data_IF_469334895734
#
_entry.id   IF_469334895734
#
_cell.length_a   1.000
_cell.length_b   1.000
_cell.length_c   1.000
_cell.angle_alpha   90.00
_cell.angle_beta   90.00
_cell.angle_gamma   90.00
#
_symmetry.space_group_name_H-M   'P 1'
#
loop_
_entity.id
_entity.type
_entity.pdbx_description
1 polymer ?
#
# COMPACT_ATOMS: atom_id res chain seq x y z
N UNK A 1 63.26 50.03 -49.52
CA UNK A 1 62.86 49.61 -47.91
C UNK A 1 62.35 48.43 -48.13
N UNK A 2 62.85 47.18 -47.51
CA UNK A 2 62.47 45.67 -47.33
C UNK A 2 61.33 45.84 -46.76
N UNK A 3 60.38 45.07 -46.77
CA UNK A 3 59.34 44.70 -45.41
C UNK A 3 59.35 43.45 -45.02
N UNK A 4 59.44 44.21 -43.36
CA UNK A 4 59.26 42.90 -42.57
C UNK A 4 59.06 41.82 -42.52
N UNK A 5 59.36 39.95 -42.76
CA UNK A 5 58.82 38.63 -43.26
C UNK A 5 58.45 38.37 -41.31
N UNK A 6 56.63 38.37 -41.91
CA UNK A 6 56.28 37.69 -40.67
C UNK A 6 55.98 36.94 -39.69
N UNK A 7 56.13 36.03 -39.03
CA UNK A 7 57.24 34.92 -37.74
C UNK A 7 55.73 34.29 -38.12
N UNK A 8 56.27 32.70 -38.52
CA UNK A 8 55.32 31.95 -38.82
C UNK A 8 54.30 31.25 -37.60
N UNK A 9 53.31 31.21 -38.25
CA UNK A 9 52.17 31.06 -37.23
C UNK A 9 52.44 29.30 -36.51
N UNK A 10 52.19 29.70 -35.22
CA UNK A 10 52.64 28.88 -34.17
C UNK A 10 51.06 27.58 -33.89
N UNK A 11 51.15 26.63 -34.68
CA UNK A 11 49.79 25.71 -34.70
C UNK A 11 49.68 25.24 -33.21
N UNK A 12 48.06 25.70 -32.87
CA UNK A 12 47.96 25.37 -31.54
C UNK A 12 47.84 23.72 -31.38
N UNK A 13 48.13 23.16 -30.13
CA UNK A 13 48.21 22.05 -29.93
C UNK A 13 47.18 20.97 -29.97
N UNK A 14 46.70 20.36 -30.87
CA UNK A 14 45.77 19.40 -30.78
C UNK A 14 44.93 18.85 -29.72
N UNK A 15 44.57 19.36 -28.69
CA UNK A 15 43.82 18.68 -27.43
C UNK A 15 43.30 17.39 -27.70
N UNK A 16 43.92 16.36 -27.17
CA UNK A 16 43.56 14.94 -27.04
C UNK A 16 42.60 14.51 -25.50
N UNK A 17 41.43 14.99 -26.18
CA UNK A 17 40.55 14.84 -25.52
C UNK A 17 39.65 13.44 -24.94
N UNK A 18 40.16 12.63 -25.86
CA UNK A 18 39.27 11.12 -25.81
C UNK A 18 40.11 10.43 -24.69
N UNK A 19 40.88 10.72 -24.41
CA UNK A 19 42.08 9.96 -23.26
C UNK A 19 41.76 9.94 -21.31
N UNK A 20 41.32 11.75 -21.55
CA UNK A 20 40.74 11.82 -20.13
C UNK A 20 39.31 11.80 -20.12
N UNK A 21 38.47 11.34 -20.86
CA UNK A 21 37.42 11.39 -20.84
C UNK A 21 37.08 10.00 -20.99
N UNK A 22 37.81 9.47 -21.47
CA UNK A 22 37.86 7.18 -21.41
C UNK A 22 38.24 7.65 -19.97
N UNK A 23 39.46 7.96 -19.58
CA UNK A 23 39.65 7.76 -17.87
C UNK A 23 38.69 8.01 -17.03
N UNK A 24 37.88 8.69 -17.23
CA UNK A 24 36.60 8.88 -16.61
C UNK A 24 35.44 8.39 -16.08
N UNK A 25 35.06 8.43 -17.54
CA UNK A 25 34.05 7.58 -18.05
C UNK A 25 34.25 5.69 -17.96
N UNK A 26 35.28 5.51 -18.10
CA UNK A 26 35.43 3.89 -18.36
C UNK A 26 35.32 3.17 -16.40
N UNK A 27 35.85 3.79 -15.79
CA UNK A 27 35.68 3.68 -13.99
C UNK A 27 33.93 3.36 -14.03
N UNK A 28 33.71 4.47 -14.11
CA UNK A 28 32.22 4.87 -13.94
C UNK A 28 31.16 3.95 -14.66
N UNK A 29 31.31 3.94 -16.05
CA UNK A 29 30.38 2.60 -16.40
C UNK A 29 30.59 1.38 -15.52
N UNK A 30 32.15 1.18 -15.66
CA UNK A 30 32.62 -0.41 -14.81
C UNK A 30 31.45 -0.33 -13.26
N UNK A 31 31.97 0.43 -12.87
CA UNK A 31 31.47 0.53 -11.73
C UNK A 31 29.79 0.42 -11.54
N UNK A 32 29.55 1.17 -12.27
CA UNK A 32 27.34 0.92 -12.37
C UNK A 32 27.39 -0.58 -13.13
N UNK A 33 28.02 -1.04 -13.56
CA UNK A 33 28.14 -2.33 -14.40
C UNK A 33 27.74 -3.64 -13.66
N UNK A 34 28.90 -3.79 -12.99
CA UNK A 34 29.20 -4.50 -11.29
C UNK A 34 28.33 -4.38 -10.59
N UNK A 35 27.51 -3.05 -10.60
CA UNK A 35 27.01 -2.62 -9.15
C UNK A 35 25.12 -3.49 -10.22
N UNK A 36 25.03 -3.06 -11.30
CA UNK A 36 23.72 -3.68 -12.32
C UNK A 36 23.81 -4.90 -11.92
N UNK A 37 25.25 -5.47 -12.09
CA UNK A 37 25.45 -6.87 -12.56
C UNK A 37 25.33 -7.59 -11.01
N UNK A 38 25.76 -6.90 -10.01
CA UNK A 38 25.51 -7.79 -8.49
C UNK A 38 23.78 -7.80 -8.41
N UNK A 39 22.68 -6.67 -8.63
CA UNK A 39 22.01 -6.29 -8.39
C UNK A 39 20.71 -7.59 -9.45
N UNK A 40 21.05 -7.46 -10.60
CA UNK A 40 20.78 -8.78 -11.24
C UNK A 40 20.78 -10.27 -10.94
N UNK A 41 22.29 -10.45 -10.03
CA UNK A 41 22.38 -11.53 -9.65
C UNK A 41 20.82 -11.89 -8.17
N UNK A 42 21.32 -10.73 -7.33
CA UNK A 42 20.33 -10.63 -6.29
C UNK A 42 18.80 -11.19 -6.50
N UNK A 43 18.87 -10.21 -7.96
CA UNK A 43 17.27 -10.86 -8.24
C UNK A 43 16.42 -12.31 -8.37
N UNK A 44 17.72 -13.03 -8.92
CA UNK A 44 17.32 -14.72 -9.10
C UNK A 44 16.73 -15.26 -7.84
N UNK A 45 17.44 -14.56 -6.50
CA UNK A 45 16.42 -15.24 -5.11
C UNK A 45 15.95 -14.57 -3.96
N UNK A 46 15.65 -13.21 -4.98
CA UNK A 46 14.81 -11.78 -4.30
C UNK A 46 14.17 -11.26 -5.17
N UNK A 47 13.10 -11.68 -6.02
CA UNK A 47 12.21 -10.80 -7.20
C UNK A 47 11.86 -9.86 -7.30
N UNK A 48 11.77 -9.20 -7.77
CA UNK A 48 11.38 -7.41 -7.27
C UNK A 48 9.67 -7.96 -7.25
N UNK A 49 9.42 -6.76 -6.72
CA UNK A 49 7.86 -6.78 -6.23
C UNK A 49 7.14 -6.40 -7.77
N UNK A 50 6.56 -6.86 -8.13
CA UNK A 50 5.75 -6.91 -9.49
C UNK A 50 4.80 -5.36 -8.81
N UNK A 51 5.23 -4.02 -9.71
CA UNK A 51 3.83 -3.48 -9.19
C UNK A 51 2.82 -3.69 -10.25
N UNK A 52 1.84 -3.07 -9.87
CA UNK A 52 0.51 -3.73 -10.12
C UNK A 52 0.21 -2.51 -10.98
N UNK A 53 0.85 -2.23 -11.79
CA UNK A 53 -0.07 -0.50 -13.08
C UNK A 53 -1.29 -1.04 -13.09
N UNK A 54 -2.15 -1.92 -13.07
CA UNK A 54 -3.72 -1.70 -13.22
C UNK A 54 -4.38 -1.90 -11.80
N UNK A 55 -3.89 -1.08 -10.82
CA UNK A 55 -4.53 -1.14 -9.89
C UNK A 55 -5.51 -1.73 -8.76
N UNK A 56 -5.48 -2.91 -9.42
CA UNK A 56 -6.10 -4.13 -8.89
C UNK A 56 -7.27 -4.32 -9.79
N UNK A 57 -7.31 -4.29 -10.79
CA UNK A 57 -8.72 -3.91 -11.86
C UNK A 57 -8.17 -4.95 -13.25
N UNK A 58 -6.69 -5.26 -13.50
CA UNK A 58 -5.62 -6.52 -14.26
C UNK A 58 -6.39 -7.81 -13.41
N UNK A 59 -6.10 -8.65 -14.80
CA UNK A 59 -6.67 -10.15 -14.14
C UNK A 59 -5.88 -10.96 -13.39
N UNK A 60 -4.76 -10.62 -14.22
CA UNK A 60 -3.13 -11.07 -13.45
C UNK A 60 -3.25 -10.10 -11.79
N UNK A 61 -3.80 -9.14 -11.08
CA UNK A 61 -3.16 -8.75 -10.33
C UNK A 61 -4.39 -8.72 -9.19
N UNK A 62 -5.65 -9.74 -9.56
CA UNK A 62 -6.42 -9.73 -8.82
C UNK A 62 -6.02 -10.15 -6.74
N UNK A 63 -6.71 -9.73 -5.92
CA UNK A 63 -6.40 -9.88 -4.73
C UNK A 63 -7.10 -11.69 -4.44
N UNK A 64 -7.80 -12.02 -4.45
CA UNK A 64 -8.46 -13.19 -5.05
C UNK A 64 -8.44 -13.50 -6.00
N UNK A 65 -8.19 -15.25 -6.39
CA UNK A 65 -7.79 -16.26 -7.22
C UNK A 65 -8.95 -17.62 -6.85
N UNK A 66 -9.25 -18.03 -7.92
CA UNK A 66 -10.03 -19.72 -7.13
C UNK A 66 -8.78 -20.83 -7.37
N UNK A 67 -9.46 -21.65 -6.45
CA UNK A 67 -8.59 -22.46 -5.56
C UNK A 67 -8.05 -23.52 -6.61
N UNK A 68 -6.72 -24.23 -7.18
CA UNK A 68 -6.82 -24.54 -8.27
C UNK A 68 -6.82 -26.14 -7.53
N UNK A 69 -6.85 -26.17 -6.03
CA UNK A 69 -7.67 -27.86 -5.64
C UNK A 69 -8.91 -27.38 -5.39
N UNK A 70 -10.16 -26.45 -5.60
CA UNK A 70 -11.22 -26.88 -5.35
C UNK A 70 -11.43 -25.52 -6.19
N UNK A 71 -12.22 -25.32 -7.20
CA UNK A 71 -12.73 -24.33 -7.87
C UNK A 71 -14.27 -23.42 -7.88
N UNK A 72 -14.86 -24.46 -6.40
CA UNK A 72 -16.01 -23.91 -5.76
C UNK A 72 -15.51 -22.44 -4.47
N UNK A 73 -13.89 -22.92 -4.38
CA UNK A 73 -13.43 -21.73 -3.21
C UNK A 73 -12.61 -20.56 -3.82
N UNK A 74 -12.25 -19.69 -2.99
CA UNK A 74 -11.60 -18.61 -3.53
C UNK A 74 -10.28 -18.38 -2.37
N UNK A 75 -8.95 -18.33 -2.79
CA UNK A 75 -7.81 -17.64 -2.38
C UNK A 75 -7.42 -16.34 -2.17
N UNK A 76 -6.68 -16.43 -1.01
CA UNK A 76 -5.80 -15.25 -1.24
C UNK A 76 -4.65 -15.36 -2.76
N UNK A 77 -4.46 -14.38 -3.99
CA UNK A 77 -3.42 -14.65 -4.75
C UNK A 77 -2.10 -15.20 -3.87
N UNK A 78 -1.21 -16.05 -4.17
CA UNK A 78 -0.31 -16.15 -3.48
C UNK A 78 1.04 -15.20 -4.00
N UNK A 79 0.87 -14.36 -5.45
CA UNK A 79 1.68 -13.26 -5.17
C UNK A 79 1.43 -11.66 -4.55
N UNK A 80 0.13 -12.07 -3.78
CA UNK A 80 0.21 -11.10 -3.24
C UNK A 80 0.28 -11.31 -1.36
N UNK A 81 0.57 -12.35 -1.00
CA UNK A 81 0.47 -12.80 0.57
C UNK A 81 1.85 -12.37 1.48
N UNK A 82 2.66 -11.43 0.52
CA UNK A 82 3.64 -10.45 0.99
C UNK A 82 2.91 -9.42 2.32
N UNK A 83 1.25 -8.50 1.11
CA UNK A 83 1.06 -7.61 1.99
C UNK A 83 -0.19 -8.26 2.49
N UNK A 84 -0.70 -9.05 2.43
CA UNK A 84 -2.23 -9.63 2.90
C UNK A 84 -2.41 -10.82 3.47
N UNK A 85 -3.19 -10.82 4.16
CA UNK A 85 -3.68 -12.28 5.04
C UNK A 85 -4.18 -13.71 3.88
N UNK A 86 -3.66 -14.72 4.67
CA UNK A 86 -4.17 -16.12 3.27
C UNK A 86 -5.16 -16.06 3.66
N UNK A 87 -6.24 -16.08 3.08
CA UNK A 87 -7.62 -16.20 2.84
C UNK A 87 -8.04 -17.27 1.96
N UNK A 88 -9.30 -18.11 2.85
CA UNK A 88 -10.34 -18.89 2.04
C UNK A 88 -11.18 -19.34 1.97
N UNK A 89 -12.25 -18.58 1.15
CA UNK A 89 -13.77 -19.02 1.25
C UNK A 89 -14.11 -19.21 0.21
N UNK A 90 -15.74 -19.36 0.21
CA UNK A 90 -16.58 -19.69 -0.61
C UNK A 90 -16.46 -18.58 -1.59
N UNK A 91 -16.61 -19.27 -3.24
CA UNK A 91 -16.48 -18.53 -3.99
C UNK A 91 -17.86 -17.83 -4.48
N UNK A 92 -18.87 -18.95 -4.61
CA UNK A 92 -20.38 -18.62 -4.45
C UNK A 92 -20.51 -18.17 -3.15
N UNK A 93 -21.26 -17.12 -2.67
CA UNK A 93 -21.73 -16.39 -1.18
C UNK A 93 -22.65 -16.66 -1.14
N UNK A 94 -22.57 -17.59 0.65
CA UNK A 94 -23.84 -18.59 0.71
C UNK A 94 -25.07 -17.54 0.97
N UNK A 95 -26.33 -18.35 0.80
CA UNK A 95 -27.50 -17.30 1.14
C UNK A 95 -27.32 -16.95 2.97
N UNK A 96 -28.05 -15.91 3.01
CA UNK A 96 -28.28 -14.98 4.64
C UNK A 96 -26.85 -15.08 5.27
N UNK A 97 -25.87 -14.31 4.09
CA UNK A 97 -24.47 -14.10 5.08
C UNK A 97 -24.04 -12.98 4.00
N UNK A 98 -23.00 -12.21 5.05
CA UNK A 98 -22.41 -11.14 4.45
C UNK A 98 -21.04 -11.09 3.93
N UNK A 99 -20.18 -10.21 3.59
CA UNK A 99 -18.84 -10.03 3.24
C UNK A 99 -18.72 -8.96 4.20
N UNK A 100 -17.73 -8.96 4.72
CA UNK A 100 -17.22 -7.60 5.07
C UNK A 100 -15.33 -7.38 4.79
N UNK A 101 -15.09 -6.68 3.98
CA UNK A 101 -13.75 -6.35 3.37
C UNK A 101 -13.55 -4.75 4.09
N UNK A 102 -12.65 -5.36 4.88
CA UNK A 102 -11.43 -4.44 5.83
C UNK A 102 -10.28 -3.92 5.02
N UNK A 103 -10.35 -2.51 4.81
CA UNK A 103 -9.24 -1.93 3.94
C UNK A 103 -8.54 -1.41 4.91
N UNK A 104 -6.67 -2.20 5.30
CA UNK A 104 -6.54 -0.90 6.06
C UNK A 104 -5.28 -1.72 6.40
N UNK A 105 -3.99 -0.83 6.94
CA UNK A 105 -2.87 -1.51 7.46
C UNK A 105 -2.87 -2.39 8.88
N UNK A 106 -1.91 -1.85 10.07
CA UNK A 106 -2.41 -2.99 10.94
C UNK A 106 -3.19 -3.08 11.72
N UNK A 107 -3.91 -2.17 11.97
CA UNK A 107 -5.40 -2.15 12.28
C UNK A 107 -6.31 -3.42 11.93
N UNK A 108 -6.35 -3.67 10.63
CA UNK A 108 -7.35 -4.10 10.29
C UNK A 108 -6.65 -5.75 10.04
N UNK A 109 -5.35 -6.27 10.37
CA UNK A 109 -4.93 -7.10 10.08
C UNK A 109 -5.28 -8.61 10.45
N UNK A 110 -6.02 -8.53 12.16
CA UNK A 110 -6.18 -9.73 12.82
C UNK A 110 -8.05 -9.63 13.01
N UNK A 111 -8.45 -8.80 11.62
CA UNK A 111 -10.08 -8.95 12.02
C UNK A 111 -10.88 -10.05 11.76
N UNK A 112 -9.76 -10.70 11.05
CA UNK A 112 -10.70 -12.02 10.80
C UNK A 112 -10.29 -13.21 11.84
N UNK A 113 -9.44 -13.18 12.78
CA UNK A 113 -9.16 -13.65 14.36
C UNK A 113 -10.78 -13.24 15.38
N UNK A 114 -10.44 -12.15 15.01
CA UNK A 114 -11.47 -11.38 16.03
C UNK A 114 -13.21 -11.65 15.53
N UNK A 115 -13.69 -11.62 14.52
CA UNK A 115 -14.79 -11.81 14.28
C UNK A 115 -15.50 -13.07 14.80
N UNK A 116 -14.81 -14.09 14.62
CA UNK A 116 -15.61 -15.48 15.14
C UNK A 116 -15.72 -15.56 16.43
N UNK A 117 -14.70 -14.77 17.23
CA UNK A 117 -14.91 -14.82 19.34
C UNK A 117 -15.82 -13.30 19.37
N UNK A 118 -15.85 -12.55 18.53
CA UNK A 118 -17.53 -11.62 18.36
C UNK A 118 -18.42 -12.07 18.50
N UNK A 119 -18.61 -12.87 17.57
CA UNK A 119 -19.90 -13.72 16.50
C UNK A 119 -19.63 -15.04 18.38
N UNK A 120 -18.89 -15.52 18.50
CA UNK A 120 -19.05 -16.33 19.90
C UNK A 120 -19.70 -15.75 21.19
N UNK A 121 -19.34 -14.90 21.55
CA UNK A 121 -19.00 -14.16 22.28
C UNK A 121 -20.66 -13.01 22.31
N UNK A 122 -21.57 -12.88 21.16
CA UNK A 122 -22.50 -12.18 21.16
C UNK A 122 -21.53 -10.48 21.43
N UNK A 123 -20.63 -10.05 21.52
CA UNK A 123 -20.33 -8.92 21.60
C UNK A 123 -21.02 -8.03 21.34
N UNK A 124 -21.54 -7.12 21.83
CA UNK A 124 -22.62 -5.79 21.28
C UNK A 124 -21.20 -4.63 20.53
N UNK A 125 -22.00 -4.31 19.34
CA UNK A 125 -21.83 -3.71 18.47
C UNK A 125 -21.68 -2.13 18.59
N UNK A 126 -20.86 -0.90 18.89
CA UNK A 126 -21.21 0.02 18.95
C UNK A 126 -21.26 0.60 17.14
N UNK A 127 -22.11 1.33 16.79
CA UNK A 127 -22.78 2.10 15.48
C UNK A 127 -22.13 3.55 15.40
N UNK A 128 -20.76 3.66 15.62
CA UNK A 128 -19.88 4.65 15.03
C UNK A 128 -20.42 5.65 14.48
N UNK A 129 -20.32 5.49 12.88
CA UNK A 129 -20.33 5.49 11.85
C UNK A 129 -22.04 6.12 11.08
N UNK A 130 -22.97 5.18 11.97
CA UNK A 130 -24.56 5.81 12.41
C UNK A 130 -24.25 7.31 13.27
N UNK A 131 -23.43 7.42 13.91
CA UNK A 131 -23.71 8.37 15.40
C UNK A 131 -23.16 9.82 14.60
N UNK A 132 -22.12 9.19 14.11
CA UNK A 132 -21.37 10.30 13.21
C UNK A 132 -21.57 10.98 11.83
N UNK A 133 -22.53 10.06 11.27
CA UNK A 133 -23.41 10.61 10.48
C UNK A 133 -24.41 11.45 10.73
N UNK A 134 -25.42 11.38 11.71
CA UNK A 134 -26.36 11.84 12.33
C UNK A 134 -26.34 12.89 13.50
N UNK A 135 -24.63 13.58 13.72
CA UNK A 135 -23.84 14.59 14.27
C UNK A 135 -23.66 15.55 13.55
N UNK A 136 -23.06 15.09 11.68
CA UNK A 136 -22.27 16.06 10.96
C UNK A 136 -23.80 16.99 10.32
N UNK A 137 -23.21 18.05 9.99
CA UNK A 137 -24.57 19.05 9.78
C UNK A 137 -25.35 18.57 8.07
N UNK A 138 -24.74 17.93 7.49
CA UNK A 138 -25.75 17.13 6.27
C UNK A 138 -25.43 15.82 6.07
N UNK A 139 -25.47 14.98 7.20
CA UNK A 139 -24.90 14.07 7.37
C UNK A 139 -23.67 13.30 5.95
N UNK A 140 -22.86 13.89 6.32
CA UNK A 140 -21.51 13.57 5.23
C UNK A 140 -20.75 13.10 6.67
N UNK A 141 -20.09 11.97 7.22
CA UNK A 141 -19.08 11.84 7.17
C UNK A 141 -17.76 12.24 7.31
N UNK A 142 -16.98 13.04 7.92
CA UNK A 142 -15.83 14.12 7.19
C UNK A 142 -16.10 15.42 7.73
N UNK A 143 -17.34 16.24 7.55
CA UNK A 143 -17.26 17.60 7.48
C UNK A 143 -16.82 18.48 8.78
N UNK A 144 -16.92 17.90 9.81
CA UNK A 144 -16.72 18.29 10.89
C UNK A 144 -16.12 17.89 11.81
N UNK A 145 -16.23 16.54 11.76
CA UNK A 145 -15.56 15.36 13.65
C UNK A 145 -13.91 14.75 13.14
N UNK A 146 -13.81 15.14 12.20
CA UNK A 146 -12.26 14.47 11.62
C UNK A 146 -11.35 15.63 11.59
N UNK A 147 -9.71 15.41 11.64
CA UNK A 147 -9.03 16.40 11.68
C UNK A 147 -8.31 16.11 9.87
N UNK A 148 -8.58 14.64 9.36
CA UNK A 148 -8.58 14.77 7.89
C UNK A 148 -9.60 13.72 7.62
N UNK A 149 -8.79 12.94 6.48
CA UNK A 149 -10.14 11.62 6.06
C UNK A 149 -10.31 10.64 6.59
N UNK A 150 -9.57 9.96 7.98
CA UNK A 150 -9.81 9.10 8.61
C UNK A 150 -10.04 9.16 10.20
N UNK A 151 -8.99 10.54 10.87
CA UNK A 151 -8.72 10.06 12.13
C UNK A 151 -9.62 11.64 13.03
N UNK A 152 -10.75 11.02 13.95
CA UNK A 152 -11.81 11.75 14.34
C UNK A 152 -10.65 13.12 15.23
N UNK A 153 -10.92 14.17 15.14
CA UNK A 153 -10.92 15.29 15.81
C UNK A 153 -11.09 14.96 17.25
N UNK A 154 -10.95 15.85 18.10
CA UNK A 154 -11.64 15.75 20.04
C UNK A 154 -12.89 15.89 19.90
N UNK A 155 -13.82 16.52 19.56
CA UNK A 155 -14.85 16.39 19.38
C UNK A 155 -15.78 15.24 18.99
N UNK A 156 -15.11 14.69 17.51
CA UNK A 156 -15.42 13.08 17.13
C UNK A 156 -15.28 12.08 18.04
N UNK A 157 -13.84 11.96 18.92
CA UNK A 157 -13.54 11.04 19.76
C UNK A 157 -14.38 11.10 21.08
N UNK A 158 -14.50 12.09 21.32
CA UNK A 158 -16.04 12.47 22.72
C UNK A 158 -17.21 11.60 22.39
N UNK A 159 -18.21 11.71 20.50
CA UNK A 159 -18.43 11.46 20.03
C UNK A 159 -18.64 9.76 20.25
N UNK A 160 -17.44 9.29 19.72
CA UNK A 160 -17.39 7.91 19.95
C UNK A 160 -17.12 7.34 21.24
N UNK A 161 -16.61 8.34 22.56
CA UNK A 161 -16.73 7.51 23.28
C UNK A 161 -18.14 7.32 24.17
N UNK A 162 -18.82 8.38 24.02
CA UNK A 162 -20.07 7.98 23.71
C UNK A 162 -21.36 7.25 23.45
N UNK A 163 -20.64 7.00 21.98
CA UNK A 163 -21.60 5.77 21.81
C UNK A 163 -20.77 4.27 21.79
N UNK A 164 -19.56 4.36 22.71
CA UNK A 164 -19.25 3.07 23.11
C UNK A 164 -19.80 2.61 24.31
N UNK A 165 -19.88 3.60 25.45
CA UNK A 165 -20.25 4.02 26.87
C UNK A 165 -21.70 3.42 26.72
N UNK A 166 -22.76 3.88 25.81
CA UNK A 166 -23.93 3.56 25.65
C UNK A 166 -24.57 1.79 25.66
N UNK A 167 -23.55 1.44 24.25
CA UNK A 167 -23.65 0.01 24.27
C UNK A 167 -22.74 -0.87 25.79
N UNK A 168 -21.65 -0.64 26.03
CA UNK A 168 -21.19 -1.16 27.28
C UNK A 168 -21.90 -0.88 28.62
N UNK A 169 -22.72 0.27 28.98
CA UNK A 169 -23.78 0.04 29.78
C UNK A 169 -24.93 -0.62 29.60
N UNK A 170 -25.44 -0.84 28.25
CA UNK A 170 -26.42 -1.50 28.01
C UNK A 170 -25.80 -2.61 27.97
N UNK A 171 -24.61 -3.41 27.73
CA UNK A 171 -24.37 -4.90 28.29
C UNK A 171 -24.13 -5.34 29.86
N UNK A 172 -23.57 -4.39 30.26
CA UNK A 172 -23.65 -4.13 31.67
C UNK A 172 -25.33 -4.35 32.70
N UNK A 173 -26.33 -4.34 32.02
CA UNK A 173 -27.38 -4.01 32.50
C UNK A 173 -28.03 -2.56 32.90
N UNK A 174 -27.09 -1.51 32.81
CA UNK A 174 -27.42 -0.73 33.47
C UNK A 174 -28.06 0.60 32.87
N UNK A 175 -28.64 0.13 31.83
CA UNK A 175 -28.85 0.77 30.46
C UNK A 175 -30.78 0.55 30.85
N UNK A 176 -31.64 0.52 32.25
CA UNK A 176 -32.46 0.39 31.94
C UNK A 176 -33.30 1.73 33.25
#
# INVERSE_FOLDING_TARGET
>A
MTAPEAPPAVAAPKRRVLVPVLAVVLPVALLFGVLEGAARVREIWVPPLVVDLGQGFDPSSRLFVPDPSDASMMITNPEKTVSFQTQRFARGKPPRTLRVFALGGSSVNYLDYEFPLLAEHGVPLADVEAAVTAAEPHGVPGETLFNDHCHLNPAGNALLARTYEKEILRALGAGK
#
